data_IF_578438537330
#
_entry.id   IF_578438537330
#
_cell.length_a   1.000
_cell.length_b   1.000
_cell.length_c   1.000
_cell.angle_alpha   90.00
_cell.angle_beta   90.00
_cell.angle_gamma   90.00
#
_symmetry.space_group_name_H-M   'P 1'
#
loop_
_entity.id
_entity.type
_entity.pdbx_description
1 polymer ?
#
# COMPACT_ATOMS: atom_id res chain seq x y z
N UNK A 1 37.49 1.38 0.31
CA UNK A 1 37.62 0.30 -0.02
C UNK A 1 36.98 -0.39 1.16
N UNK A 2 35.41 -0.49 0.81
CA UNK A 2 34.61 -1.30 1.72
C UNK A 2 34.79 -2.93 1.92
N UNK A 3 35.62 -3.39 2.79
CA UNK A 3 36.05 -4.57 2.93
C UNK A 3 34.08 -5.21 3.11
N UNK A 4 33.68 -5.74 2.33
CA UNK A 4 31.93 -6.04 2.60
C UNK A 4 32.73 -7.67 2.78
N UNK A 5 32.49 -7.99 4.02
CA UNK A 5 32.89 -8.98 4.58
C UNK A 5 31.39 -9.62 4.17
N UNK A 6 31.79 -10.23 3.33
CA UNK A 6 30.92 -11.64 3.09
C UNK A 6 30.84 -12.91 3.62
N UNK A 7 29.43 -12.27 4.35
CA UNK A 7 29.42 -13.97 5.41
C UNK A 7 28.89 -15.08 4.37
N UNK A 8 29.79 -16.39 5.15
CA UNK A 8 29.86 -17.38 4.15
C UNK A 8 28.70 -17.89 4.29
N UNK A 9 28.19 -17.77 5.12
CA UNK A 9 27.03 -18.84 5.50
C UNK A 9 25.28 -18.16 4.62
N UNK A 10 25.67 -16.51 4.17
CA UNK A 10 24.73 -15.99 3.22
C UNK A 10 23.43 -15.26 4.28
N UNK A 11 23.39 -15.74 5.38
CA UNK A 11 22.28 -15.53 6.19
C UNK A 11 22.31 -14.14 6.44
N UNK A 12 23.06 -13.60 6.84
CA UNK A 12 23.29 -11.91 6.98
C UNK A 12 22.88 -11.30 5.96
N UNK A 13 23.14 -11.20 4.61
CA UNK A 13 22.68 -11.35 3.17
C UNK A 13 20.72 -10.91 3.03
N UNK A 14 20.43 -12.56 3.50
CA UNK A 14 19.11 -12.35 3.22
C UNK A 14 18.65 -11.55 4.16
N UNK A 15 19.11 -11.27 5.60
CA UNK A 15 18.18 -10.25 6.71
C UNK A 15 18.50 -8.95 5.87
N UNK A 16 19.39 -8.62 5.47
CA UNK A 16 20.24 -7.03 4.99
C UNK A 16 18.89 -6.67 3.64
N UNK A 17 18.60 -7.61 2.85
CA UNK A 17 17.99 -7.53 1.99
C UNK A 17 16.40 -7.44 2.28
N UNK A 18 16.01 -8.21 2.82
CA UNK A 18 14.64 -8.12 3.53
C UNK A 18 14.39 -6.72 4.33
N UNK A 19 15.65 -6.45 5.43
CA UNK A 19 15.35 -5.01 5.64
C UNK A 19 15.24 -3.90 4.78
N UNK A 20 16.10 -4.17 3.80
CA UNK A 20 16.45 -3.39 3.06
C UNK A 20 14.52 -2.99 2.45
N UNK A 21 14.06 -4.10 1.98
CA UNK A 21 12.72 -4.38 1.07
C UNK A 21 11.31 -3.41 2.29
N UNK A 22 11.92 -3.93 3.38
CA UNK A 22 10.84 -3.66 4.23
C UNK A 22 11.12 -2.01 4.67
N UNK A 23 12.10 -1.39 4.74
CA UNK A 23 12.40 -0.29 4.39
C UNK A 23 12.19 0.63 3.21
N UNK A 24 12.18 -0.16 2.18
CA UNK A 24 11.86 0.52 0.68
C UNK A 24 10.68 0.62 0.35
N UNK A 25 9.58 -0.09 0.79
CA UNK A 25 8.32 -0.66 1.09
C UNK A 25 7.60 0.61 1.85
N UNK A 26 7.76 1.11 3.08
CA UNK A 26 7.58 2.16 3.72
C UNK A 26 8.09 3.63 3.40
N UNK A 27 9.31 3.56 2.90
CA UNK A 27 9.22 4.84 2.03
C UNK A 27 9.10 5.13 0.42
N UNK A 28 8.26 3.70 0.15
CA UNK A 28 7.55 4.01 -1.54
C UNK A 28 6.52 4.37 -1.08
N UNK A 29 5.85 5.57 -1.52
CA UNK A 29 4.80 6.40 -1.01
C UNK A 29 3.68 5.19 -1.46
N UNK A 30 2.50 5.41 -0.97
CA UNK A 30 1.71 4.55 -0.39
C UNK A 30 0.93 4.28 -2.39
N UNK A 31 1.63 3.06 -2.80
CA UNK A 31 0.65 3.03 -4.15
C UNK A 31 -0.82 3.57 -4.03
N UNK A 32 -1.20 4.96 -4.65
CA UNK A 32 -2.40 5.45 -4.84
C UNK A 32 -3.52 4.28 -5.52
N UNK A 33 -4.04 3.34 -4.89
CA UNK A 33 -4.97 2.61 -5.34
C UNK A 33 -6.02 3.44 -6.07
N UNK A 34 -6.17 3.32 -7.01
CA UNK A 34 -7.51 3.39 -8.24
C UNK A 34 -8.42 2.77 -6.94
N UNK A 35 -8.50 1.72 -5.68
CA UNK A 35 -9.72 1.52 -5.28
C UNK A 35 -10.08 2.86 -4.58
N UNK A 36 -9.75 3.55 -3.90
CA UNK A 36 -9.93 4.26 -3.08
C UNK A 36 -10.93 5.30 -3.89
N UNK A 37 -10.86 5.90 -4.61
CA UNK A 37 -11.68 6.74 -5.61
C UNK A 37 -12.56 6.02 -5.87
N UNK A 38 -12.48 4.71 -6.64
CA UNK A 38 -13.89 3.99 -6.93
C UNK A 38 -14.94 3.72 -5.84
N UNK A 39 -14.34 3.04 -4.46
CA UNK A 39 -14.76 3.37 -3.59
C UNK A 39 -15.74 4.51 -3.12
N UNK A 40 -15.40 5.68 -3.44
CA UNK A 40 -15.88 7.22 -3.04
C UNK A 40 -16.52 7.23 -4.17
N UNK A 41 -16.89 7.06 -5.16
CA UNK A 41 -17.67 7.08 -6.33
C UNK A 41 -19.05 6.31 -5.68
N UNK A 42 -18.97 5.08 -5.69
CA UNK A 42 -20.02 3.97 -5.48
C UNK A 42 -20.48 4.72 -4.26
N UNK A 43 -19.90 5.14 -2.66
CA UNK A 43 -20.79 5.56 -1.72
C UNK A 43 -21.48 6.76 -2.32
N UNK A 44 -21.07 7.55 -2.76
CA UNK A 44 -21.66 8.72 -3.37
C UNK A 44 -22.81 8.38 -4.32
N UNK A 45 -22.66 7.71 -5.08
CA UNK A 45 -24.27 7.19 -5.82
C UNK A 45 -24.91 6.69 -4.65
N UNK A 46 -24.75 5.54 -4.01
CA UNK A 46 -25.40 5.07 -2.84
C UNK A 46 -26.02 5.99 -1.88
N UNK A 47 -25.59 6.91 -1.61
CA UNK A 47 -26.06 8.06 -0.80
C UNK A 47 -26.97 8.92 -1.42
N UNK A 48 -26.58 9.40 -2.95
CA UNK A 48 -27.78 10.10 -3.71
C UNK A 48 -28.88 9.49 -3.60
N UNK A 49 -28.77 7.78 -4.13
CA UNK A 49 -30.00 7.40 -4.08
C UNK A 49 -31.17 6.43 -2.96
N UNK A 50 -30.29 6.83 -1.90
CA UNK A 50 -31.37 6.29 -0.21
C UNK A 50 -32.08 8.14 -0.49
N UNK A 51 -31.39 8.60 -0.79
CA UNK A 51 -31.66 9.97 -0.49
C UNK A 51 -33.06 10.67 -1.15
N UNK A 52 -32.67 10.01 -2.43
CA UNK A 52 -33.93 10.21 -3.43
C UNK A 52 -35.12 9.43 -3.39
N UNK A 53 -34.89 8.14 -2.77
CA UNK A 53 -35.92 6.99 -2.30
C UNK A 53 -36.46 7.37 -1.19
N UNK A 54 -35.68 8.95 -0.15
CA UNK A 54 -36.67 9.00 0.97
C UNK A 54 -37.31 9.88 0.62
N UNK A 55 -36.97 10.88 -0.12
CA UNK A 55 -37.77 11.86 -0.59
C UNK A 55 -39.07 11.39 -1.54
N UNK A 56 -39.09 10.42 -2.41
CA UNK A 56 -40.30 9.98 -3.00
C UNK A 56 -41.19 9.15 -2.62
N UNK A 57 -40.67 8.85 -1.17
CA UNK A 57 -41.93 7.96 -0.18
C UNK A 57 -41.97 8.63 0.62
#
# INVERSE_FOLDING_TARGET
MSDQHIDPAGNTQQFRAFAQRSENESAAAPKRSAALPIIAVVLAIAIVGVVAYLLLV
#
